data_IF_580679435400
#
_entry.id   IF_580679435400
#
_cell.length_a   1.000
_cell.length_b   1.000
_cell.length_c   1.000
_cell.angle_alpha   90.00
_cell.angle_beta   90.00
_cell.angle_gamma   90.00
#
_symmetry.space_group_name_H-M   'P 1'
#
loop_
_entity.id
_entity.type
_entity.pdbx_description
1 polymer ?
#
# COMPACT_ATOMS: atom_id res chain seq x y z
N UNK A 1 -5.88 -10.04 -15.88
CA UNK A 1 -5.20 -9.32 -14.82
C UNK A 1 -3.58 -9.02 -15.22
N UNK A 2 -3.00 -9.91 -15.78
CA UNK A 2 -1.70 -9.48 -15.92
C UNK A 2 -1.57 -7.88 -16.89
N UNK A 3 -2.35 -7.72 -18.17
CA UNK A 3 -2.43 -7.05 -19.24
C UNK A 3 -2.73 -5.67 -17.87
N UNK A 4 -3.70 -5.29 -17.34
CA UNK A 4 -4.63 -4.46 -16.42
C UNK A 4 -3.03 -4.17 -15.47
N UNK A 5 -2.41 -4.69 -15.19
CA UNK A 5 -0.68 -4.56 -14.00
C UNK A 5 0.23 -4.27 -14.74
N UNK A 6 0.21 -4.37 -16.23
CA UNK A 6 1.42 -3.70 -16.95
C UNK A 6 0.94 -2.94 -17.24
N UNK A 7 -0.48 -1.96 -17.84
CA UNK A 7 -0.65 -1.09 -18.43
C UNK A 7 -0.51 -0.49 -16.73
N UNK A 8 -0.96 -0.50 -16.06
CA UNK A 8 -1.02 0.17 -14.73
C UNK A 8 0.59 0.94 -14.18
N UNK A 9 1.39 -0.55 -14.74
CA UNK A 9 2.88 -0.20 -14.30
C UNK A 9 3.76 0.64 -15.43
N UNK A 10 3.00 0.68 -16.74
CA UNK A 10 4.20 1.62 -17.28
C UNK A 10 3.38 2.95 -17.37
N UNK A 11 2.02 3.21 -17.02
CA UNK A 11 1.46 5.03 -16.64
C UNK A 11 2.39 5.15 -15.21
N UNK A 12 2.42 4.61 -14.42
CA UNK A 12 3.42 4.90 -13.21
C UNK A 12 5.26 5.26 -13.73
N UNK A 13 5.50 4.30 -14.34
CA UNK A 13 7.08 4.41 -14.95
C UNK A 13 7.04 5.75 -15.38
N UNK A 14 5.97 6.04 -16.38
CA UNK A 14 6.17 6.94 -16.79
C UNK A 14 5.75 8.93 -16.34
N UNK A 15 5.42 8.68 -14.85
CA UNK A 15 5.40 9.61 -14.12
C UNK A 15 6.52 9.70 -12.77
N UNK A 16 7.20 8.30 -12.89
CA UNK A 16 8.26 8.29 -11.57
C UNK A 16 9.52 9.08 -12.29
N UNK A 17 10.00 9.91 -11.10
CA UNK A 17 11.32 10.53 -11.80
C UNK A 17 12.18 10.14 -11.01
N UNK A 18 12.23 8.84 -9.86
CA UNK A 18 12.98 8.03 -9.25
C UNK A 18 12.17 6.29 -9.67
N UNK A 19 13.14 5.23 -9.23
CA UNK A 19 12.69 3.61 -9.25
C UNK A 19 12.83 3.58 -7.85
N UNK A 20 12.26 3.66 -6.62
CA UNK A 20 12.18 2.96 -5.14
C UNK A 20 12.24 1.72 -5.36
N UNK A 21 12.80 0.80 -4.31
CA UNK A 21 12.59 -0.33 -4.14
C UNK A 21 12.15 -0.77 -2.88
N UNK A 22 11.62 0.16 -2.54
CA UNK A 22 10.81 0.14 -1.20
C UNK A 22 9.62 0.71 -1.15
N UNK A 23 8.55 0.24 -0.63
CA UNK A 23 7.45 0.91 -1.02
C UNK A 23 6.69 0.57 0.58
N UNK A 24 5.76 1.46 1.52
CA UNK A 24 5.19 1.42 2.04
C UNK A 24 3.13 2.04 2.28
N UNK A 25 2.79 0.81 2.57
CA UNK A 25 1.65 0.93 2.67
C UNK A 25 1.34 1.27 4.36
N UNK A 26 0.63 2.65 4.24
CA UNK A 26 0.41 3.07 5.69
C UNK A 26 -1.10 2.62 6.32
N UNK A 27 -0.87 2.59 6.98
CA UNK A 27 -2.15 2.00 7.91
C UNK A 27 -2.97 3.30 9.09
N UNK A 28 -3.79 2.76 9.17
CA UNK A 28 -4.08 3.45 9.98
C UNK A 28 -3.40 4.29 11.48
N UNK A 29 -3.43 5.47 11.37
CA UNK A 29 -2.64 6.21 12.21
C UNK A 29 -1.35 6.69 11.92
N UNK A 30 -0.73 6.11 11.17
CA UNK A 30 0.16 6.30 9.99
C UNK A 30 0.41 7.24 9.35
N UNK A 31 -0.76 8.44 9.38
CA UNK A 31 -0.94 9.40 8.04
C UNK A 31 0.46 10.38 8.20
N UNK A 32 0.61 10.84 9.35
CA UNK A 32 1.58 11.57 9.75
C UNK A 32 3.09 11.37 8.86
N UNK A 33 3.53 10.15 8.45
CA UNK A 33 4.62 9.62 8.17
C UNK A 33 4.68 10.22 6.56
N UNK A 34 3.16 10.50 5.80
CA UNK A 34 3.26 10.69 4.83
C UNK A 34 3.89 12.59 4.26
N UNK A 35 3.61 13.14 5.97
CA UNK A 35 4.25 14.29 5.98
C UNK A 35 5.89 14.46 6.09
N UNK A 36 6.61 13.80 6.28
CA UNK A 36 7.74 13.13 6.17
C UNK A 36 8.21 13.17 4.89
N UNK A 37 7.59 12.72 4.30
CA UNK A 37 8.19 12.79 2.65
C UNK A 37 8.68 13.58 2.14
N UNK A 38 9.74 13.57 1.98
CA UNK A 38 10.31 15.25 0.73
C UNK A 38 10.51 14.89 -0.97
N UNK A 39 10.64 15.73 -1.06
CA UNK A 39 10.48 15.58 -2.84
C UNK A 39 9.88 15.09 -3.56
N UNK A 40 8.62 15.09 -2.75
CA UNK A 40 7.48 13.84 -3.16
C UNK A 40 6.37 14.86 -4.22
N UNK A 41 6.13 13.46 -5.16
CA UNK A 41 5.04 13.62 -5.91
C UNK A 41 3.95 12.52 -5.78
N UNK A 42 2.78 13.20 -6.26
CA UNK A 42 1.85 12.61 -5.27
C UNK A 42 1.05 11.98 -6.97
N UNK A 43 0.16 11.16 -6.94
CA UNK A 43 -0.87 11.01 -7.63
C UNK A 43 -2.23 9.95 -7.29
N UNK A 44 -3.37 10.67 -7.12
CA UNK A 44 -4.35 10.47 -6.83
C UNK A 44 -5.20 9.18 -7.58
N UNK A 45 -5.67 7.85 -6.43
CA UNK A 45 -5.65 6.67 -7.26
C UNK A 45 -7.20 7.03 -8.36
N UNK A 46 -8.09 7.45 -8.29
CA UNK A 46 -8.71 8.17 -9.60
C UNK A 46 -7.77 8.13 -10.63
N UNK A 47 -6.64 8.59 -10.45
CA UNK A 47 -5.95 9.14 -11.79
C UNK A 47 -4.97 7.75 -12.38
N UNK A 48 -4.50 6.85 -11.99
CA UNK A 48 -4.16 6.02 -11.41
C UNK A 48 -5.16 4.78 -12.64
N UNK A 49 -4.82 4.15 -13.82
CA UNK A 49 -5.79 2.71 -14.75
C UNK A 49 -5.87 2.01 -14.03
N UNK A 50 -7.10 1.15 -14.01
CA UNK A 50 -7.31 0.02 -13.47
C UNK A 50 -7.08 -0.03 -11.75
N UNK A 51 -6.63 1.12 -10.80
CA UNK A 51 -6.74 1.20 -9.71
C UNK A 51 -8.12 0.86 -8.98
N UNK A 52 -8.52 0.46 -7.72
CA UNK A 52 -9.60 0.41 -6.93
C UNK A 52 -9.56 2.28 -6.62
N UNK A 53 -10.74 2.50 -6.80
CA UNK A 53 -11.18 3.59 -6.37
C UNK A 53 -12.37 3.53 -4.65
N UNK A 54 -11.38 4.43 -3.76
CA UNK A 54 -12.51 3.92 -2.65
C UNK A 54 -14.10 4.43 -3.18
N UNK A 55 -14.99 3.94 -2.37
CA UNK A 55 -16.33 4.24 -2.76
C UNK A 55 -16.65 5.16 -1.69
N UNK A 56 -16.07 5.32 -0.56
CA UNK A 56 -16.59 6.14 0.75
C UNK A 56 -15.84 7.74 0.04
N UNK A 57 -16.98 8.88 0.72
CA UNK A 57 -16.15 10.23 0.36
C UNK A 57 -15.66 10.54 1.52
N UNK A 58 -15.07 11.07 0.94
CA UNK A 58 -13.77 12.15 2.08
C UNK A 58 -12.15 10.77 1.74
N UNK A 59 -12.90 9.93 1.49
CA UNK A 59 -11.07 8.95 1.52
C UNK A 59 -10.85 8.64 0.11
N UNK A 60 -9.88 9.86 -0.77
CA UNK A 60 -9.08 10.01 -2.00
C UNK A 60 -8.02 9.47 -1.35
N UNK A 61 -7.99 8.21 -1.68
CA UNK A 61 -6.04 7.73 -1.57
C UNK A 61 -5.50 8.05 -2.43
N UNK A 62 -4.36 8.25 -2.09
CA UNK A 62 -3.10 8.34 -2.77
C UNK A 62 -1.51 7.34 -3.47
N UNK A 63 -0.97 7.43 -4.20
CA UNK A 63 0.51 6.88 -4.27
C UNK A 63 1.21 8.20 -4.05
N UNK A 64 2.02 8.25 -3.25
CA UNK A 64 3.09 8.99 -2.71
C UNK A 64 4.58 8.66 -3.30
N UNK A 65 5.50 9.54 -4.28
CA UNK A 65 6.87 8.85 -4.65
C UNK A 65 7.54 9.98 -3.85
N UNK A 66 9.06 9.57 -3.50
CA UNK A 66 9.90 10.74 -2.80
C UNK A 66 10.90 9.98 -1.91
N UNK A 67 11.62 10.51 -1.05
CA UNK A 67 12.32 10.50 0.12
C UNK A 67 12.17 10.73 1.69
N UNK A 68 11.98 9.12 1.93
CA UNK A 68 12.05 9.42 3.22
C UNK A 68 13.54 8.88 4.14
N UNK A 69 13.86 9.90 4.71
CA UNK A 69 14.98 10.07 4.77
C UNK A 69 16.24 9.92 3.57
N UNK A 70 17.33 9.01 3.30
CA UNK A 70 17.87 9.06 2.35
C UNK A 70 17.56 8.11 1.45
N UNK A 71 16.69 7.77 1.66
CA UNK A 71 15.73 6.28 0.46
C UNK A 71 15.11 7.13 -0.20
N UNK A 72 14.41 6.80 -1.42
CA UNK A 72 13.73 6.64 -2.66
C UNK A 72 12.53 6.13 -2.19
N UNK A 73 11.22 6.00 -2.03
CA UNK A 73 10.28 5.35 -1.53
C UNK A 73 9.13 5.62 -2.50
N UNK A 74 7.88 4.74 -2.23
CA UNK A 74 6.31 4.51 -2.66
C UNK A 74 5.97 4.38 -1.45
N UNK A 75 4.87 5.33 -1.27
CA UNK A 75 4.10 5.17 -0.50
C UNK A 75 2.79 4.98 -0.59
N UNK A 76 1.77 3.92 0.09
CA UNK A 76 0.22 4.51 -0.20
C UNK A 76 -0.25 4.75 0.65
N UNK A 77 -0.34 5.87 0.87
CA UNK A 77 -1.47 7.11 1.41
C UNK A 77 -3.49 5.98 1.17
N UNK A 78 -3.70 5.55 2.01
CA UNK A 78 -5.05 4.82 1.91
C UNK A 78 -5.14 3.43 1.26
N UNK A 79 -5.81 2.42 2.03
CA UNK A 79 -5.17 1.39 1.22
C UNK A 79 -6.69 0.96 0.86
N UNK A 80 -7.35 -0.54 0.75
CA UNK A 80 -8.57 -1.60 0.33
C UNK A 80 -8.31 -2.40 0.96
N UNK A 81 -9.51 -2.44 1.80
CA UNK A 81 -10.30 -3.52 2.40
C UNK A 81 -11.24 -4.30 2.00
N UNK A 82 -11.20 -6.12 2.44
CA UNK A 82 -11.49 -6.64 1.54
C UNK A 82 -13.09 -6.69 2.22
N UNK A 83 -13.29 -6.23 3.49
CA UNK A 83 -14.46 -6.10 4.48
C UNK A 83 -15.67 -4.53 3.14
N UNK A 84 -14.79 -3.52 2.61
CA UNK A 84 -15.50 -2.63 2.24
C UNK A 84 -16.03 -3.05 0.64
N UNK A 85 -16.31 -4.69 0.34
CA UNK A 85 -16.79 -5.59 -0.70
C UNK A 85 -15.69 -5.55 -2.15
N UNK A 86 -14.71 -5.16 -1.65
CA UNK A 86 -13.60 -5.41 -2.93
C UNK A 86 -13.07 -6.86 -2.79
N UNK A 87 -12.83 -7.88 -4.02
CA UNK A 87 -12.84 -8.92 -4.06
C UNK A 87 -10.95 -9.10 -3.80
N UNK A 88 -10.42 -10.27 -3.21
CA UNK A 88 -9.13 -9.95 -2.83
C UNK A 88 -8.33 -9.88 -4.16
N UNK A 89 -8.29 -9.74 -5.42
CA UNK A 89 -8.04 -9.37 -6.59
C UNK A 89 -7.66 -7.94 -6.72
N UNK A 90 -8.55 -7.36 -6.00
CA UNK A 90 -8.57 -5.77 -6.07
C UNK A 90 -7.94 -5.43 -4.80
N UNK A 91 -7.86 -5.91 -3.51
CA UNK A 91 -7.18 -5.61 -2.47
C UNK A 91 -5.64 -5.57 -2.84
N UNK A 92 -5.70 -7.27 -3.18
CA UNK A 92 -3.89 -7.29 -3.54
C UNK A 92 -3.55 -6.74 -4.91
N UNK A 93 -4.11 -6.09 -5.38
CA UNK A 93 -4.21 -5.57 -7.33
C UNK A 93 -2.88 -4.44 -7.00
N UNK A 94 -2.55 -3.39 -5.90
CA UNK A 94 -1.48 -2.43 -6.00
C UNK A 94 -0.43 -3.38 -5.68
N UNK A 95 -0.25 -4.35 -4.55
CA UNK A 95 0.81 -4.79 -4.25
C UNK A 95 1.58 -5.57 -5.84
N UNK A 96 0.40 -6.38 -6.58
CA UNK A 96 0.94 -7.36 -8.37
C UNK A 96 1.72 -5.67 -9.14
N UNK A 97 1.31 -4.28 -8.66
CA UNK A 97 1.36 -3.78 -9.74
C UNK A 97 3.20 -2.93 -9.04
N UNK A 98 3.41 -2.95 -7.69
CA UNK A 98 4.28 -2.54 -6.71
C UNK A 98 5.65 -3.59 -7.30
N UNK A 99 5.12 -4.90 -7.57
CA UNK A 99 6.13 -5.64 -7.79
C UNK A 99 6.60 -5.90 -9.57
N UNK A 100 5.63 -5.33 -10.15
CA UNK A 100 6.17 -5.06 -11.71
C UNK A 100 6.90 -3.21 -11.91
N UNK A 101 6.58 -2.38 -10.75
CA UNK A 101 7.62 -1.33 -10.47
C UNK A 101 8.92 -1.83 -10.25
N UNK A 102 9.53 -3.00 -9.59
CA UNK A 102 10.38 -3.57 -9.31
C UNK A 102 10.68 -2.79 -7.15
N UNK A 103 9.74 -2.35 -6.87
CA UNK A 103 9.61 -2.88 -5.63
C UNK A 103 10.14 -4.03 -4.76
N UNK A 104 11.27 -4.31 -4.21
CA UNK A 104 11.90 -5.38 -3.24
C UNK A 104 11.21 -5.58 -2.36
N UNK A 105 10.95 -4.70 -1.61
CA UNK A 105 10.70 -4.90 0.15
C UNK A 105 9.48 -3.56 0.42
N UNK A 106 8.10 -3.94 1.09
CA UNK A 106 7.11 -4.05 1.07
C UNK A 106 6.74 -3.52 2.83
N UNK A 107 6.75 -2.73 3.10
CA UNK A 107 6.07 -2.55 4.94
C UNK A 107 4.67 -2.58 4.94
N UNK A 108 3.90 -3.27 5.09
CA UNK A 108 2.57 -3.67 5.59
C UNK A 108 2.14 -2.78 6.94
N UNK A 109 1.38 -2.07 8.15
CA UNK A 109 1.00 -1.81 9.07
C UNK A 109 -0.32 -1.79 9.42
N UNK A 110 -0.86 -2.49 10.47
CA UNK A 110 -2.04 -2.04 10.77
C UNK A 110 -1.74 -2.14 12.26
N UNK A 111 -3.26 -1.27 12.80
CA UNK A 111 -3.52 -1.32 14.68
C UNK A 111 -4.34 -2.77 14.86
N UNK A 112 -3.79 -3.51 15.78
CA UNK A 112 -4.30 -4.80 16.30
C UNK A 112 -4.07 -4.83 18.04
N UNK A 113 -5.61 -5.37 18.55
CA UNK A 113 -5.56 -5.86 19.71
C UNK A 113 -4.33 -6.76 20.02
N UNK A 114 -3.37 -6.88 20.77
CA UNK A 114 -2.54 -7.61 21.49
C UNK A 114 -3.41 -8.59 22.39
N UNK A 115 -2.94 -9.67 22.42
CA UNK A 115 -3.72 -10.95 23.02
C UNK A 115 -2.45 -11.08 24.38
N UNK A 116 -1.03 -10.86 23.97
CA UNK A 116 0.16 -11.48 25.18
C UNK A 116 -0.41 -10.77 26.22
N UNK A 117 -0.19 -10.90 27.66
CA UNK A 117 -0.63 -10.17 28.64
C UNK A 117 0.91 -9.07 28.67
N UNK A 118 2.22 -9.49 28.50
CA UNK A 118 3.18 -8.37 28.50
C UNK A 118 3.30 -7.34 27.17
N UNK A 119 2.49 -7.42 26.23
CA UNK A 119 2.42 -6.26 25.57
C UNK A 119 1.59 -4.95 26.23
N UNK A 120 2.11 -4.03 25.60
CA UNK A 120 1.47 -2.81 26.26
C UNK A 120 1.00 -1.73 25.16
N UNK A 121 0.18 -0.86 25.08
CA UNK A 121 -0.08 0.64 24.19
C UNK A 121 0.44 1.09 23.54
N UNK A 122 0.77 0.83 22.42
CA UNK A 122 2.07 1.57 21.27
C UNK A 122 3.08 0.57 21.15
N UNK A 123 3.11 -0.89 21.55
CA UNK A 123 4.24 -1.38 21.44
C UNK A 123 4.03 -2.11 19.32
N UNK A 124 5.31 -2.02 19.46
CA UNK A 124 5.22 -2.50 18.14
C UNK A 124 5.85 -4.29 17.81
N UNK A 125 5.28 -4.76 16.90
CA UNK A 125 5.29 -6.54 17.03
C UNK A 125 5.41 -6.64 15.53
N UNK A 126 6.45 -7.18 15.14
CA UNK A 126 6.92 -8.24 14.02
C UNK A 126 6.15 -9.29 13.69
N UNK A 127 5.40 -9.32 12.59
CA UNK A 127 4.43 -10.53 12.16
C UNK A 127 5.88 -11.24 11.52
N UNK A 128 6.08 -12.77 12.24
CA UNK A 128 6.71 -13.63 11.67
C UNK A 128 5.83 -14.44 10.54
N UNK A 129 4.91 -15.31 10.79
CA UNK A 129 3.42 -15.96 10.34
C UNK A 129 2.32 -15.41 10.85
N UNK A 130 1.37 -16.08 10.33
CA UNK A 130 0.00 -15.57 10.14
C UNK A 130 -0.83 -17.16 9.74
N UNK A 131 -1.86 -17.12 10.20
CA UNK A 131 -2.54 -17.99 10.09
C UNK A 131 -4.07 -17.43 9.25
N UNK A 132 -4.45 -17.91 8.11
CA UNK A 132 -5.56 -17.33 6.56
C UNK A 132 -6.64 -17.83 7.64
N UNK A 133 -7.46 -17.03 7.98
CA UNK A 133 -9.20 -17.28 7.92
C UNK A 133 -10.01 -16.66 7.25
N UNK A 134 -9.13 -15.98 5.79
CA UNK A 134 -10.54 -15.45 5.11
C UNK A 134 -10.92 -16.50 4.04
N UNK A 135 -12.30 -16.24 3.23
CA UNK A 135 -12.78 -16.93 2.60
C UNK A 135 -12.27 -17.38 1.34
N UNK A 136 -11.40 -15.80 0.60
CA UNK A 136 -10.51 -16.43 -0.49
C UNK A 136 -9.11 -15.88 -0.28
N UNK A 137 -8.58 -16.83 -1.58
CA UNK A 137 -6.75 -16.39 -1.11
C UNK A 137 -6.62 -16.04 -2.48
N UNK A 138 -5.15 -15.02 -2.35
CA UNK A 138 -5.43 -13.90 -3.18
C UNK A 138 -4.63 -14.72 -4.56
N UNK A 139 -3.67 -16.11 -3.79
CA UNK A 139 -3.06 -16.10 -4.88
C UNK A 139 -3.94 -17.63 -5.85
N UNK A 140 -4.81 -17.40 -5.79
CA UNK A 140 -5.61 -18.56 -6.46
C UNK A 140 -6.52 -17.72 -7.38
#
# INVERSE_FOLDING_TARGET
MLERIQETAAFLKGKMHTQPETAIILGTGLGSLAGEITEKYEIRYEEIPNFPVSTVEGHSGKLIFGKLGHKDIMAMQGRFHFYEGYSMKEVTFPVRVMRELGIKTLFVSNASGGTNPDFAIGDLMIITDHINYFPEHPLR
#
